data_IF_292076521459
#
_entry.id   IF_292076521459
#
_cell.length_a   1.000
_cell.length_b   1.000
_cell.length_c   1.000
_cell.angle_alpha   90.00
_cell.angle_beta   90.00
_cell.angle_gamma   90.00
#
_symmetry.space_group_name_H-M   'P 1'
#
loop_
_entity.id
_entity.type
_entity.pdbx_description
1 polymer ?
#
# COMPACT_ATOMS: atom_id res chain seq x y z
N UNK A 1 18.39 -4.08 4.79
CA UNK A 1 17.13 -4.23 6.04
C UNK A 1 16.18 -3.34 5.13
N UNK A 2 15.41 -3.61 5.00
CA UNK A 2 13.96 -2.30 4.08
C UNK A 2 12.77 -2.93 4.98
N UNK A 3 12.47 -1.40 5.88
CA UNK A 3 11.45 -1.07 6.52
C UNK A 3 10.39 0.08 5.61
N UNK A 4 9.33 -0.34 5.45
CA UNK A 4 8.19 0.58 4.86
C UNK A 4 7.15 0.58 5.95
N UNK A 5 6.59 1.97 5.67
CA UNK A 5 5.50 2.36 6.01
C UNK A 5 4.11 3.17 5.09
N UNK A 6 3.23 2.84 5.14
CA UNK A 6 2.33 3.81 4.22
C UNK A 6 1.44 4.64 5.27
N UNK A 7 1.10 5.97 4.87
CA UNK A 7 0.23 6.67 4.83
C UNK A 7 -1.03 5.99 4.54
N UNK A 8 -2.03 6.47 5.08
CA UNK A 8 -3.96 6.40 4.64
C UNK A 8 -3.46 7.38 3.76
N UNK A 9 -5.00 7.57 3.11
CA UNK A 9 -5.10 8.34 1.75
C UNK A 9 -5.36 9.83 2.42
N UNK A 10 -4.57 11.11 1.91
CA UNK A 10 -4.26 12.17 2.68
C UNK A 10 -5.42 13.08 1.75
N UNK A 11 -4.95 13.10 0.41
CA UNK A 11 -5.45 13.69 -0.97
C UNK A 11 -6.34 12.83 -1.52
N UNK A 12 -7.62 13.05 -1.43
CA UNK A 12 -8.27 11.75 -2.83
C UNK A 12 -7.17 10.80 -2.70
N UNK A 13 -7.11 10.34 -3.47
CA UNK A 13 -6.37 8.71 -3.77
C UNK A 13 -4.61 8.97 -3.26
N UNK A 14 -3.85 9.83 -3.02
CA UNK A 14 -3.15 10.53 -2.89
C UNK A 14 -2.32 9.93 -1.25
N UNK A 15 -1.67 9.06 -0.90
CA UNK A 15 -0.67 8.76 0.25
C UNK A 15 0.49 8.73 0.08
N UNK A 16 1.37 8.93 1.11
CA UNK A 16 2.82 8.75 1.56
C UNK A 16 3.02 7.54 1.82
N UNK A 17 4.54 6.89 1.29
CA UNK A 17 5.39 6.08 1.54
C UNK A 17 6.59 6.41 2.71
N UNK A 18 6.93 5.94 3.65
CA UNK A 18 8.08 6.55 4.56
C UNK A 18 8.92 5.19 4.42
N UNK A 19 10.34 5.18 3.79
CA UNK A 19 10.99 4.26 3.37
C UNK A 19 12.41 4.42 4.15
N UNK A 20 12.62 3.50 5.02
CA UNK A 20 14.12 3.25 5.62
C UNK A 20 15.14 2.00 5.32
N UNK A 21 16.09 2.37 4.45
CA UNK A 21 16.91 1.59 4.22
C UNK A 21 18.16 1.50 4.67
N UNK A 22 18.65 0.20 4.96
CA UNK A 22 19.96 -0.48 5.88
C UNK A 22 20.52 -1.26 4.90
N UNK A 23 21.56 -1.08 4.07
CA UNK A 23 22.07 -1.67 3.19
C UNK A 23 21.48 -2.32 1.83
N UNK A 24 19.94 -1.73 1.83
CA UNK A 24 19.28 -2.09 0.57
C UNK A 24 18.72 -1.27 -0.64
N UNK A 25 19.18 -1.79 -2.00
CA UNK A 25 18.86 -0.43 -2.18
C UNK A 25 17.70 -0.68 -3.46
N UNK A 26 16.89 -2.20 -3.40
CA UNK A 26 16.18 -2.62 -4.08
C UNK A 26 14.66 -1.99 -3.86
N UNK A 27 13.57 -2.50 -4.43
CA UNK A 27 12.25 -2.34 -4.20
C UNK A 27 11.47 -3.76 -2.93
N UNK A 28 11.05 -3.30 -2.05
CA UNK A 28 10.38 -4.45 -1.13
C UNK A 28 9.26 -5.04 -1.80
N UNK A 29 9.86 -5.81 -2.70
CA UNK A 29 8.18 -6.52 -3.40
C UNK A 29 7.38 -7.30 -2.45
N UNK A 30 7.46 -7.85 -1.14
CA UNK A 30 7.01 -8.30 -0.28
C UNK A 30 5.97 -7.28 0.18
N UNK A 31 6.25 -5.87 0.31
CA UNK A 31 5.80 -4.84 0.98
C UNK A 31 4.54 -4.44 -0.02
N UNK A 32 4.75 -4.57 -1.33
CA UNK A 32 3.97 -4.14 -2.57
C UNK A 32 2.57 -5.30 -1.88
N UNK A 33 2.59 -6.25 -2.14
CA UNK A 33 1.55 -7.21 -2.04
C UNK A 33 0.25 -6.64 -0.93
N UNK A 34 0.98 -6.52 0.37
CA UNK A 34 0.83 -5.79 1.53
C UNK A 34 -0.30 -4.56 1.43
N UNK A 35 0.68 -3.86 0.94
CA UNK A 35 0.19 -2.00 0.22
C UNK A 35 -1.26 -2.64 -0.42
N UNK A 36 -0.95 -3.46 -1.76
CA UNK A 36 -1.96 -3.28 -2.86
C UNK A 36 -3.84 -4.09 -2.08
N UNK A 37 -3.32 -4.99 -1.21
CA UNK A 37 -4.19 -5.63 -0.30
C UNK A 37 -5.43 -4.91 0.45
N UNK A 38 -4.31 -4.10 1.11
CA UNK A 38 -5.38 -3.07 2.13
C UNK A 38 -6.04 -1.88 1.18
N UNK A 39 -5.50 -1.68 -0.01
CA UNK A 39 -5.98 -0.63 -0.66
C UNK A 39 -7.10 -1.63 -1.69
N UNK A 40 -7.36 -2.67 -2.23
CA UNK A 40 -8.29 -3.65 -2.47
C UNK A 40 -9.76 -3.82 -1.73
N UNK A 41 -9.14 -3.74 -0.13
CA UNK A 41 -9.90 -3.85 0.62
C UNK A 41 -10.76 -2.57 1.14
N UNK A 42 -10.14 -1.53 0.81
CA UNK A 42 -10.75 0.16 1.39
C UNK A 42 -11.69 0.39 -0.14
N UNK A 43 -10.90 -0.30 -1.43
CA UNK A 43 -12.22 0.28 -2.54
C UNK A 43 -13.44 -1.08 -2.39
N UNK A 44 -13.52 -2.03 -1.88
CA UNK A 44 -14.43 -2.70 -1.55
C UNK A 44 -14.92 -2.13 -0.80
N UNK A 45 -15.04 -2.33 0.78
CA UNK A 45 -15.95 -1.19 1.44
C UNK A 45 -16.42 0.42 1.09
N UNK A 46 -15.77 1.13 0.14
CA UNK A 46 -16.11 1.77 -0.49
C UNK A 46 -17.35 1.49 -1.69
N UNK A 47 -17.66 0.81 -2.22
CA UNK A 47 -17.86 -0.21 -3.31
C UNK A 47 -17.70 0.04 -4.38
N UNK A 48 -16.71 0.63 -4.88
CA UNK A 48 -16.02 0.97 -5.69
C UNK A 48 -15.64 -0.39 -6.83
N UNK A 49 -14.60 -1.02 -6.19
CA UNK A 49 -14.56 -2.42 -6.66
C UNK A 49 -15.66 -3.31 -6.24
N UNK A 50 -16.64 -4.53 -7.14
CA UNK A 50 -17.32 -5.63 -6.66
C UNK A 50 -16.76 -6.83 -6.83
N UNK A 51 -16.82 -7.47 -5.71
CA UNK A 51 -16.16 -8.71 -5.81
C UNK A 51 -17.28 -9.85 -6.22
N UNK A 52 -17.11 -9.82 -8.04
CA UNK A 52 -17.99 -11.15 -8.67
C UNK A 52 -17.84 -12.13 -7.45
N UNK A 53 -19.38 -12.67 -7.07
CA UNK A 53 -18.98 -13.98 -6.34
C UNK A 53 -19.32 -15.32 -6.72
#
# INVERSE_FOLDING_TARGET
>A
LLLQIFTENMFGPIFFEIIQRKGNEGFGNGNFQALFESIELDQIRRGVIKVDA
#
